data_IF_835428996683
#
_entry.id   IF_835428996683
#
_cell.length_a   1.000
_cell.length_b   1.000
_cell.length_c   1.000
_cell.angle_alpha   90.00
_cell.angle_beta   90.00
_cell.angle_gamma   90.00
#
_symmetry.space_group_name_H-M   'P 1'
#
loop_
_entity.id
_entity.type
_entity.pdbx_description
1 polymer ?
#
# COMPACT_ATOMS: atom_id res chain seq x y z
N UNK A 1 19.24 -28.69 -18.52
CA UNK A 1 18.82 -27.72 -18.93
C UNK A 1 17.71 -27.51 -17.99
N UNK A 2 17.51 -27.16 -16.55
CA UNK A 2 16.38 -26.90 -15.93
C UNK A 2 15.48 -26.10 -16.44
N UNK A 3 13.95 -26.21 -16.51
CA UNK A 3 12.90 -25.34 -16.96
C UNK A 3 12.86 -24.43 -16.39
N UNK A 4 13.32 -23.10 -16.92
CA UNK A 4 13.12 -21.63 -16.10
C UNK A 4 11.31 -21.57 -16.36
N UNK A 5 10.50 -22.01 -15.04
CA UNK A 5 9.14 -21.75 -15.13
C UNK A 5 8.66 -22.34 -13.85
N UNK A 6 8.86 -23.41 -13.08
CA UNK A 6 8.05 -24.33 -12.77
C UNK A 6 7.69 -23.75 -10.94
N UNK A 7 8.66 -23.29 -10.38
CA UNK A 7 8.81 -22.80 -9.16
C UNK A 7 8.18 -22.02 -8.62
N UNK A 8 8.32 -20.93 -9.49
CA UNK A 8 7.40 -19.77 -9.44
C UNK A 8 6.17 -19.79 -9.52
N UNK A 9 5.54 -20.19 -10.54
CA UNK A 9 4.07 -20.98 -10.58
C UNK A 9 3.76 -22.00 -9.39
N UNK A 10 4.16 -22.95 -8.42
CA UNK A 10 4.25 -23.58 -7.59
C UNK A 10 4.26 -22.48 -6.14
N UNK A 11 4.81 -21.96 -5.94
CA UNK A 11 5.03 -20.89 -5.16
C UNK A 11 3.91 -20.08 -5.04
N UNK A 12 3.23 -19.47 -6.15
CA UNK A 12 1.89 -18.56 -6.46
C UNK A 12 0.77 -19.24 -6.38
N UNK A 13 0.71 -20.51 -6.36
CA UNK A 13 -0.82 -21.10 -6.50
C UNK A 13 -0.38 -21.61 -5.19
N UNK A 14 0.48 -22.32 -4.25
CA UNK A 14 0.40 -22.50 -2.84
C UNK A 14 -0.28 -21.25 -2.00
N UNK A 15 0.64 -19.66 -2.43
CA UNK A 15 -0.34 -18.73 -1.93
C UNK A 15 -1.65 -18.27 -2.58
N UNK A 16 -1.78 -18.25 -3.33
CA UNK A 16 -3.61 -18.15 -3.61
C UNK A 16 -3.85 -18.90 -2.90
N UNK A 17 -3.79 -20.49 -2.37
CA UNK A 17 -4.80 -21.18 -1.77
C UNK A 17 -5.09 -20.74 -0.32
N UNK A 18 -4.15 -19.86 0.04
CA UNK A 18 -4.11 -19.67 1.66
C UNK A 18 -4.28 -18.10 1.61
N UNK A 19 -3.90 -16.68 0.61
CA UNK A 19 -4.19 -15.61 0.59
C UNK A 19 -5.82 -15.12 0.07
N UNK A 20 -6.56 -15.10 0.99
CA UNK A 20 -7.89 -14.24 0.38
C UNK A 20 -7.97 -13.47 -0.64
N UNK A 21 -8.94 -13.65 -1.48
CA UNK A 21 -8.74 -12.93 -2.96
C UNK A 21 -8.73 -11.76 -2.10
N UNK A 22 -8.61 -10.47 -3.31
CA UNK A 22 -8.32 -8.86 -2.64
C UNK A 22 -9.77 -8.27 -3.02
N UNK A 23 -10.67 -8.79 -3.72
CA UNK A 23 -12.22 -8.70 -3.04
C UNK A 23 -12.78 -9.10 -1.48
N UNK A 24 -12.09 -9.65 -0.95
CA UNK A 24 -12.20 -10.60 0.37
C UNK A 24 -11.56 -9.65 1.35
N UNK A 25 -10.23 -9.17 0.82
CA UNK A 25 -9.99 -8.14 2.08
C UNK A 25 -10.55 -6.87 1.92
N UNK A 26 -10.51 -6.23 0.66
CA UNK A 26 -10.73 -4.89 0.30
C UNK A 26 -12.30 -4.86 -0.55
N UNK A 27 -12.87 -5.09 0.63
CA UNK A 27 -14.90 -5.51 -0.25
C UNK A 27 -15.11 -3.49 -0.02
N UNK A 28 -16.04 -3.32 -0.59
CA UNK A 28 -16.43 -1.98 -0.97
C UNK A 28 -16.40 -0.93 0.04
N UNK A 29 -17.18 -1.27 1.61
CA UNK A 29 -16.96 -0.93 2.61
C UNK A 29 -15.95 -0.56 2.90
N UNK A 30 -14.84 -1.75 3.47
CA UNK A 30 -13.82 -1.36 3.38
C UNK A 30 -12.73 -1.07 2.77
N UNK A 31 -12.73 -0.73 1.18
CA UNK A 31 -12.07 0.37 0.40
C UNK A 31 -12.32 1.65 0.84
N UNK A 32 -13.70 1.89 1.52
CA UNK A 32 -13.83 3.06 1.27
C UNK A 32 -13.20 3.76 2.73
N UNK A 33 -13.13 2.79 3.72
CA UNK A 33 -12.42 3.36 5.11
C UNK A 33 -11.16 3.56 4.87
N UNK A 34 -10.55 2.35 4.09
CA UNK A 34 -9.22 2.62 3.92
C UNK A 34 -8.56 3.57 3.14
N UNK A 35 -9.28 4.40 2.23
CA UNK A 35 -9.01 4.99 0.81
C UNK A 35 -9.19 6.55 1.94
N UNK A 36 -10.43 6.65 2.75
CA UNK A 36 -10.33 7.64 4.14
C UNK A 36 -9.63 7.91 4.71
N UNK A 37 -9.00 6.66 5.58
CA UNK A 37 -7.83 6.63 6.51
C UNK A 37 -6.54 7.59 5.69
N UNK A 38 -6.11 6.68 4.72
CA UNK A 38 -5.46 6.73 3.95
C UNK A 38 -5.24 8.61 3.38
N UNK A 39 -6.19 8.85 3.16
CA UNK A 39 -6.30 10.31 2.72
C UNK A 39 -6.00 11.23 4.07
N UNK A 40 -6.78 11.30 5.34
CA UNK A 40 -6.83 11.62 6.64
C UNK A 40 -5.10 11.42 7.09
N UNK A 41 -4.27 10.28 6.81
CA UNK A 41 -3.00 10.13 7.41
C UNK A 41 -2.22 10.83 6.40
N UNK A 42 -2.43 10.95 5.46
CA UNK A 42 -1.46 11.87 4.42
C UNK A 42 -1.99 13.29 4.58
N UNK A 43 -2.66 13.87 5.25
CA UNK A 43 -3.13 15.33 5.29
C UNK A 43 -2.22 15.63 6.86
N UNK A 44 -2.75 14.51 7.58
CA UNK A 44 -2.08 14.41 8.86
C UNK A 44 -0.22 14.57 8.62
N UNK A 45 0.41 14.11 8.12
CA UNK A 45 1.79 13.73 7.67
C UNK A 45 2.01 14.94 6.43
N UNK A 46 1.20 15.43 5.98
CA UNK A 46 1.88 16.46 5.71
C UNK A 46 1.77 17.68 5.98
N UNK A 47 1.02 18.17 7.09
CA UNK A 47 1.03 19.28 7.98
C UNK A 47 1.82 18.86 8.85
N UNK A 48 2.02 17.53 9.51
CA UNK A 48 3.27 17.47 10.35
C UNK A 48 5.01 17.45 10.15
N UNK A 49 4.56 17.37 8.52
CA UNK A 49 6.02 17.43 7.84
C UNK A 49 6.39 19.33 7.26
N UNK A 50 5.35 19.61 7.45
CA UNK A 50 5.03 20.92 7.03
C UNK A 50 5.84 21.80 8.47
N UNK A 51 5.08 21.27 9.76
CA UNK A 51 5.21 22.07 11.34
C UNK A 51 7.17 21.84 10.93
N UNK A 52 7.74 20.72 10.70
CA UNK A 52 9.11 20.06 11.07
C UNK A 52 10.01 20.24 10.07
N UNK A 53 9.63 20.12 8.98
CA UNK A 53 10.47 20.99 7.83
C UNK A 53 9.73 22.81 7.42
N UNK A 54 10.55 23.28 8.62
CA UNK A 54 10.48 24.83 8.17
C UNK A 54 11.17 24.76 6.71
N UNK A 55 10.68 25.14 5.85
CA UNK A 55 11.67 25.78 4.73
C UNK A 55 12.33 26.58 5.20
N UNK A 56 13.60 26.35 5.47
CA UNK A 56 14.87 27.48 5.45
C UNK A 56 14.49 28.46 4.03
N UNK A 57 13.64 29.47 4.54
CA UNK A 57 13.47 30.46 3.08
C UNK A 57 14.85 30.85 2.67
N UNK A 58 14.99 30.02 1.22
CA UNK A 58 16.11 30.91 0.45
C UNK A 58 16.27 32.13 0.22
N UNK A 59 16.19 32.78 0.95
CA UNK A 59 15.60 34.66 0.85
C UNK A 59 16.33 34.81 -0.61
N UNK A 60 15.33 35.87 -1.14
CA UNK A 60 15.60 36.50 -1.90
C UNK A 60 15.91 37.96 -1.14
#
# INVERSE_FOLDING_TARGET
MLPKGHAGKEVTQTFSAYLPTFEDVFDEESFYIFAFCLTIGAFVIAFLASKHFKLKDAGH
#
